data_IF_345723928382
#
_entry.id   IF_345723928382
#
_cell.length_a   1.000
_cell.length_b   1.000
_cell.length_c   1.000
_cell.angle_alpha   90.00
_cell.angle_beta   90.00
_cell.angle_gamma   90.00
#
_symmetry.space_group_name_H-M   'P 1'
#
loop_
_entity.id
_entity.type
_entity.pdbx_description
1 polymer ?
#
# COMPACT_ATOMS: atom_id res chain seq x y z
N UNK A 1 -1.46 49.87 24.30
CA UNK A 1 -1.48 49.54 23.08
C UNK A 1 -3.01 48.71 22.82
N UNK A 2 -2.91 49.11 21.39
CA UNK A 2 -4.80 48.97 21.48
C UNK A 2 -4.65 47.07 20.75
N UNK A 3 -5.12 46.27 21.20
CA UNK A 3 -5.43 44.22 20.43
C UNK A 3 -5.70 44.83 18.54
N UNK A 4 -4.89 44.14 18.09
CA UNK A 4 -4.93 44.14 16.51
C UNK A 4 -5.61 42.87 16.21
N UNK A 5 -6.56 42.97 15.32
CA UNK A 5 -6.63 41.65 14.98
C UNK A 5 -5.92 41.36 12.78
N UNK A 6 -5.59 40.04 12.90
CA UNK A 6 -5.13 39.31 11.90
C UNK A 6 -6.13 38.04 11.16
N UNK A 7 -6.39 38.44 10.01
CA UNK A 7 -6.89 37.36 8.99
C UNK A 7 -6.51 36.94 8.18
N UNK A 8 -6.01 35.58 8.59
CA UNK A 8 -5.30 34.68 7.47
C UNK A 8 -5.63 34.57 6.29
N UNK A 9 -6.82 35.01 6.03
CA UNK A 9 -7.41 34.48 4.43
C UNK A 9 -7.12 35.77 3.86
N UNK A 10 -6.69 36.78 4.17
CA UNK A 10 -6.60 38.27 3.98
C UNK A 10 -5.36 38.62 3.64
N UNK A 11 -4.38 38.94 4.81
CA UNK A 11 -3.37 38.85 4.91
C UNK A 11 -3.30 40.33 5.69
N UNK A 12 -4.13 40.35 6.03
CA UNK A 12 -4.34 42.26 6.79
C UNK A 12 -4.60 42.24 8.15
N UNK A 13 -3.29 43.55 8.69
CA UNK A 13 -3.93 43.57 10.22
C UNK A 13 -4.62 44.52 10.83
N UNK A 14 -5.82 44.89 11.31
CA UNK A 14 -6.07 46.15 11.73
C UNK A 14 -6.29 45.88 13.27
N UNK A 15 -7.25 47.52 13.78
CA UNK A 15 -7.39 47.45 14.65
C UNK A 15 -8.62 46.62 15.64
N UNK A 16 -8.36 45.90 16.53
CA UNK A 16 -9.47 45.13 16.83
C UNK A 16 -10.58 45.85 17.46
N UNK A 17 -11.33 46.38 16.57
CA UNK A 17 -12.43 46.63 16.18
C UNK A 17 -14.00 45.57 16.21
N UNK A 18 -15.18 45.23 17.16
CA UNK A 18 -15.92 44.51 16.58
C UNK A 18 -16.74 44.54 15.81
N UNK A 19 -17.10 45.61 15.36
CA UNK A 19 -17.52 46.07 14.50
C UNK A 19 -16.64 46.22 12.84
N UNK A 20 -15.60 46.80 12.47
CA UNK A 20 -14.45 46.59 11.52
C UNK A 20 -14.33 44.81 11.52
N UNK A 21 -14.32 44.52 12.22
CA UNK A 21 -14.15 42.65 12.39
C UNK A 21 -15.39 42.00 11.82
N UNK A 22 -16.37 42.51 11.76
CA UNK A 22 -17.79 41.97 11.09
C UNK A 22 -17.94 42.26 9.57
N UNK A 23 -17.39 43.89 9.59
CA UNK A 23 -17.77 44.36 8.39
C UNK A 23 -16.41 43.63 7.45
N UNK A 24 -15.45 43.16 7.80
CA UNK A 24 -14.34 42.87 6.96
C UNK A 24 -14.46 41.00 7.18
N UNK A 25 -15.16 40.51 7.83
CA UNK A 25 -15.75 38.58 7.67
C UNK A 25 -16.97 38.80 6.20
N UNK A 26 -17.64 39.99 6.69
CA UNK A 26 -18.76 40.01 5.26
C UNK A 26 -18.40 40.10 4.21
N UNK A 27 -17.22 41.08 3.70
CA UNK A 27 -16.92 41.61 2.53
C UNK A 27 -16.84 40.46 1.48
N UNK A 28 -17.15 40.69 0.35
CA UNK A 28 -17.02 40.50 -0.78
C UNK A 28 -15.67 39.90 -0.82
N UNK A 29 -15.00 40.10 -0.64
CA UNK A 29 -12.90 39.93 -0.80
C UNK A 29 -13.23 38.63 -0.19
N UNK A 30 -13.18 38.65 1.50
CA UNK A 30 -13.02 38.02 2.52
C UNK A 30 -13.42 36.52 1.62
N UNK A 31 -15.19 36.98 1.98
CA UNK A 31 -16.12 35.90 1.56
C UNK A 31 -14.95 35.03 0.14
N UNK A 32 -14.92 35.81 -0.70
CA UNK A 32 -13.80 35.37 -2.21
C UNK A 32 -13.05 34.22 -1.79
N UNK A 33 -11.72 34.84 -1.57
CA UNK A 33 -10.44 34.46 -0.51
C UNK A 33 -10.48 33.24 0.31
N UNK A 34 -11.32 33.83 0.77
CA UNK A 34 -12.30 32.36 1.96
C UNK A 34 -12.45 30.75 1.23
N UNK A 35 -13.31 31.38 -0.04
CA UNK A 35 -13.68 30.26 -0.56
C UNK A 35 -12.76 30.03 -1.95
N UNK A 36 -11.84 30.75 -1.90
CA UNK A 36 -11.11 29.84 -2.91
C UNK A 36 -10.02 28.85 -1.84
N UNK A 37 -9.75 29.50 -0.81
CA UNK A 37 -8.74 28.67 -0.09
C UNK A 37 -9.26 27.47 -0.06
N UNK A 38 -10.71 27.32 0.22
CA UNK A 38 -11.11 26.02 0.60
C UNK A 38 -11.49 24.87 -0.94
N UNK A 39 -11.54 25.84 -1.98
CA UNK A 39 -11.30 25.11 -3.04
C UNK A 39 -10.25 24.26 -3.41
N UNK A 40 -9.08 25.38 -3.17
CA UNK A 40 -7.09 24.39 -3.45
C UNK A 40 -7.66 23.49 -2.20
N UNK A 41 -8.34 23.10 -1.25
CA UNK A 41 -7.98 22.30 0.02
C UNK A 41 -9.18 20.95 -0.04
N UNK A 42 -10.03 21.34 -1.37
CA UNK A 42 -10.89 20.49 -1.51
C UNK A 42 -10.79 18.92 -1.36
N UNK A 43 -11.32 17.53 -0.69
CA UNK A 43 -10.67 16.47 -0.35
C UNK A 43 -10.85 15.86 -2.06
N UNK A 44 -10.28 15.11 -2.91
CA UNK A 44 -9.87 14.87 -3.84
C UNK A 44 -11.34 13.70 -4.34
N UNK A 45 -11.80 12.96 -3.51
CA UNK A 45 -13.17 12.07 -2.93
C UNK A 45 -14.24 12.74 -3.62
N UNK A 46 -14.71 14.48 -3.28
CA UNK A 46 -15.73 14.88 -2.79
C UNK A 46 -15.74 15.39 -4.26
N UNK A 47 -14.34 15.91 -5.00
CA UNK A 47 -14.19 16.59 -5.89
C UNK A 47 -14.63 15.56 -6.74
N UNK A 48 -14.40 14.59 -7.04
CA UNK A 48 -14.62 13.13 -8.13
C UNK A 48 -15.56 12.78 -8.01
N UNK A 49 -16.85 12.72 -6.90
CA UNK A 49 -17.60 11.97 -7.07
C UNK A 49 -18.90 13.27 -7.31
N UNK A 50 -18.50 15.08 -7.31
CA UNK A 50 -19.17 15.50 -7.56
C UNK A 50 -19.08 16.07 -9.09
N UNK A 51 -18.02 15.56 -9.35
CA UNK A 51 -18.00 16.29 -11.10
C UNK A 51 -18.27 14.99 -12.14
N UNK A 52 -17.72 13.72 -11.97
CA UNK A 52 -17.72 12.51 -12.32
C UNK A 52 -19.54 12.33 -12.95
N UNK A 53 -20.60 12.96 -11.71
CA UNK A 53 -21.63 13.23 -12.27
C UNK A 53 -22.18 14.10 -13.28
N UNK A 54 -21.30 15.28 -13.39
CA UNK A 54 -21.91 16.67 -14.01
C UNK A 54 -21.19 15.98 -15.95
N UNK A 55 -22.26 16.86 -16.59
CA UNK A 55 -21.70 16.62 -18.46
C UNK A 55 -20.84 17.46 -18.40
N UNK A 56 -20.25 17.48 -19.14
CA UNK A 56 -18.71 18.21 -19.79
C UNK A 56 -18.97 19.47 -20.46
N UNK A 57 -18.20 20.91 -19.81
CA UNK A 57 -18.64 22.22 -20.20
C UNK A 57 -18.27 22.60 -21.52
N UNK A 58 -19.40 22.48 -22.55
CA UNK A 58 -19.20 22.73 -23.91
C UNK A 58 -18.41 24.30 -24.25
N UNK A 59 -18.70 25.42 -23.51
CA UNK A 59 -18.15 26.30 -23.55
C UNK A 59 -16.35 25.93 -23.23
N UNK A 60 -16.24 25.61 -21.69
CA UNK A 60 -14.94 25.66 -21.35
C UNK A 60 -14.00 24.78 -21.99
N UNK A 61 -14.38 23.86 -23.07
CA UNK A 61 -14.02 23.06 -23.89
C UNK A 61 -13.51 23.88 -25.14
N UNK A 62 -14.74 24.09 -25.83
CA UNK A 62 -14.60 24.69 -26.95
C UNK A 62 -13.84 26.42 -26.90
N UNK A 63 -13.56 26.95 -25.64
CA UNK A 63 -13.03 28.75 -25.88
C UNK A 63 -11.78 28.47 -24.18
N UNK A 64 -11.48 27.44 -23.80
CA UNK A 64 -10.85 27.34 -22.59
C UNK A 64 -11.57 27.55 -21.26
N UNK A 65 -12.30 28.97 -21.77
CA UNK A 65 -13.09 29.88 -20.54
C UNK A 65 -14.39 29.45 -20.44
N UNK A 66 -14.44 29.95 -18.77
CA UNK A 66 -16.65 29.70 -18.50
C UNK A 66 -16.27 30.92 -17.99
N UNK A 67 -17.74 31.70 -18.18
CA UNK A 67 -17.41 32.84 -17.42
C UNK A 67 -18.52 32.51 -16.02
N UNK A 68 -18.71 31.09 -15.89
CA UNK A 68 -18.89 30.46 -14.43
C UNK A 68 -18.31 29.83 -13.68
N UNK A 69 -16.87 29.88 -14.46
CA UNK A 69 -15.54 29.22 -13.43
C UNK A 69 -16.03 28.09 -12.35
N UNK A 70 -16.13 28.68 -11.12
CA UNK A 70 -15.97 27.66 -9.97
C UNK A 70 -17.75 27.52 -9.62
N UNK A 71 -18.41 28.25 -10.32
CA UNK A 71 -19.82 27.78 -9.73
C UNK A 71 -20.73 27.43 -11.15
N UNK A 72 -20.11 26.66 -12.34
CA UNK A 72 -20.51 26.06 -13.32
C UNK A 72 -20.79 24.93 -12.86
N UNK A 73 -22.53 24.70 -13.36
CA UNK A 73 -23.43 23.67 -13.32
C UNK A 73 -22.32 22.52 -14.40
N UNK A 74 -21.91 22.20 -15.29
CA UNK A 74 -21.45 21.19 -15.91
C UNK A 74 -20.02 21.19 -15.16
N UNK A 75 -19.32 20.40 -15.76
CA UNK A 75 -17.72 19.91 -15.43
C UNK A 75 -16.58 20.16 -16.25
N UNK A 76 -15.54 20.91 -15.76
CA UNK A 76 -14.45 21.40 -16.46
C UNK A 76 -13.36 20.91 -16.59
N UNK A 77 -13.44 19.62 -15.78
CA UNK A 77 -12.72 18.62 -15.89
C UNK A 77 -12.43 17.91 -17.05
N UNK A 78 -10.97 17.46 -17.81
CA UNK A 78 -11.02 16.43 -19.04
C UNK A 78 -11.64 14.92 -18.25
N UNK A 79 -11.75 13.62 -19.39
CA UNK A 79 -12.17 12.63 -18.62
C UNK A 79 -10.98 12.17 -18.03
N UNK A 80 -9.55 12.23 -19.04
CA UNK A 80 -8.04 12.11 -18.35
C UNK A 80 -8.04 12.54 -16.83
N UNK A 81 -8.09 13.75 -16.92
CA UNK A 81 -8.10 14.39 -15.77
C UNK A 81 -9.38 13.76 -14.36
N UNK A 82 -10.01 13.60 -14.58
CA UNK A 82 -11.32 12.55 -13.72
C UNK A 82 -10.38 11.37 -13.20
N UNK A 83 -9.98 10.56 -14.37
CA UNK A 83 -9.12 9.36 -14.43
C UNK A 83 -7.55 9.17 -13.35
N UNK A 84 -7.00 10.42 -13.38
CA UNK A 84 -5.93 10.64 -12.64
C UNK A 84 -6.05 10.45 -11.17
N UNK A 85 -7.41 11.57 -10.96
CA UNK A 85 -7.37 11.98 -9.62
C UNK A 85 -8.37 11.02 -9.40
N UNK A 86 -8.68 9.68 -9.76
CA UNK A 86 -9.62 8.09 -9.73
C UNK A 86 -8.30 7.66 -9.08
N UNK A 87 -6.97 7.52 -9.91
CA UNK A 87 -6.15 6.72 -9.63
C UNK A 87 -5.35 7.19 -8.45
N UNK A 88 -5.03 8.37 -7.71
CA UNK A 88 -4.40 9.05 -6.78
C UNK A 88 -5.28 8.45 -5.87
N UNK A 89 -6.62 8.59 -5.74
CA UNK A 89 -7.86 8.20 -4.35
C UNK A 89 -7.03 6.88 -4.08
N UNK A 90 -7.12 5.57 -5.55
CA UNK A 90 -7.05 4.17 -5.39
C UNK A 90 -5.73 3.83 -4.57
N UNK A 91 -4.50 4.98 -5.12
CA UNK A 91 -3.27 4.90 -4.25
C UNK A 91 -3.31 5.53 -3.05
N UNK A 92 -3.82 6.12 -2.75
CA UNK A 92 -3.92 6.58 -1.19
C UNK A 92 -4.61 5.91 -0.29
N UNK A 93 -5.65 4.84 -0.59
CA UNK A 93 -6.57 4.13 0.06
C UNK A 93 -5.78 2.77 0.02
N UNK A 94 -5.32 2.47 -0.58
CA UNK A 94 -3.80 1.46 -0.76
C UNK A 94 -2.81 1.45 0.40
N UNK A 95 -2.39 3.03 0.18
CA UNK A 95 -1.17 3.28 1.02
C UNK A 95 -1.87 3.07 2.93
N UNK A 96 -3.12 3.81 3.27
CA UNK A 96 -3.60 4.05 4.48
C UNK A 96 -4.61 1.93 4.69
N UNK A 97 -4.64 1.68 3.45
CA UNK A 97 -5.41 -0.01 4.36
C UNK A 97 -3.65 -0.70 4.84
N UNK A 98 -2.56 -0.41 3.81
CA UNK A 98 -0.95 -1.07 4.23
C UNK A 98 -0.65 -0.28 5.83
N UNK A 99 -0.92 0.57 5.82
CA UNK A 99 -0.32 1.40 7.01
C UNK A 99 -1.55 0.53 8.19
N UNK A 100 -2.67 0.52 8.09
CA UNK A 100 -3.43 -0.05 8.80
C UNK A 100 -3.42 -1.68 9.27
N UNK A 101 -3.37 -2.22 7.91
CA UNK A 101 -2.75 -3.58 8.02
C UNK A 101 -1.78 -3.95 9.07
N UNK A 102 -2.13 -4.60 9.99
CA UNK A 102 -0.93 -4.77 11.08
C UNK A 102 -0.21 -6.20 10.40
N UNK A 103 0.73 -6.44 9.71
CA UNK A 103 1.20 -7.40 9.54
C UNK A 103 1.28 -8.20 10.06
N UNK A 104 0.53 -9.84 9.73
CA UNK A 104 0.69 -10.85 11.14
C UNK A 104 2.46 -10.82 11.22
N UNK A 105 2.42 -10.76 12.88
CA UNK A 105 3.58 -11.03 13.36
C UNK A 105 4.32 -12.33 12.82
N UNK A 106 5.05 -12.56 11.80
CA UNK A 106 5.44 -13.57 11.31
C UNK A 106 6.67 -14.08 12.21
N UNK A 107 6.08 -15.18 13.14
CA UNK A 107 7.46 -15.84 14.24
C UNK A 107 9.11 -15.80 13.66
N UNK A 108 9.72 -15.33 14.12
CA UNK A 108 11.45 -15.51 13.58
C UNK A 108 11.60 -16.90 13.12
N UNK A 109 11.91 -17.43 12.01
CA UNK A 109 12.37 -18.74 12.10
C UNK A 109 13.23 -19.95 13.15
N UNK A 110 13.92 -19.03 13.66
CA UNK A 110 14.60 -19.32 15.09
C UNK A 110 13.46 -20.18 16.04
N UNK A 111 12.37 -19.03 16.48
CA UNK A 111 11.54 -19.46 17.62
C UNK A 111 10.41 -20.42 16.73
N UNK A 112 10.58 -20.55 15.42
CA UNK A 112 9.60 -21.77 14.85
C UNK A 112 10.66 -23.02 15.24
N UNK A 113 11.76 -22.91 14.95
CA UNK A 113 12.59 -24.19 14.50
C UNK A 113 12.92 -24.84 16.24
N UNK A 114 13.03 -23.62 17.16
CA UNK A 114 13.20 -24.27 18.77
C UNK A 114 11.77 -24.29 18.69
N UNK A 115 10.68 -24.66 18.56
CA UNK A 115 9.59 -24.56 19.35
C UNK A 115 9.11 -26.48 18.60
N UNK A 116 9.71 -26.56 17.43
CA UNK A 116 10.08 -27.94 16.52
C UNK A 116 10.63 -29.01 17.16
N UNK A 117 11.77 -28.30 17.09
CA UNK A 117 12.93 -29.34 18.40
C UNK A 117 12.51 -29.71 19.58
N UNK A 118 11.74 -28.22 20.37
CA UNK A 118 11.44 -28.94 21.36
C UNK A 118 10.33 -29.96 21.69
N UNK A 119 9.07 -30.37 20.46
CA UNK A 119 8.30 -30.87 20.39
C UNK A 119 8.73 -32.51 19.75
N UNK A 120 9.75 -32.19 19.05
CA UNK A 120 10.28 -33.96 18.53
C UNK A 120 11.53 -34.32 19.26
N UNK A 121 12.63 -33.33 20.35
CA UNK A 121 13.15 -34.04 21.14
C UNK A 121 12.63 -34.23 22.46
N UNK A 122 11.69 -34.34 22.59
CA UNK A 122 10.72 -34.60 23.73
C UNK A 122 10.16 -36.22 24.01
N UNK A 123 10.16 -36.70 22.41
CA UNK A 123 10.11 -38.12 21.82
C UNK A 123 11.79 -38.66 21.84
N UNK A 124 12.43 -37.99 21.43
CA UNK A 124 13.41 -39.10 21.07
C UNK A 124 14.57 -38.27 22.07
N UNK A 125 14.51 -39.41 22.99
CA UNK A 125 15.99 -39.42 23.95
C UNK A 125 17.12 -40.80 23.68
N UNK A 126 16.27 -41.33 22.78
CA UNK A 126 16.98 -42.80 23.03
C UNK A 126 16.97 -43.28 20.92
N UNK A 127 18.00 -42.48 20.28
CA UNK A 127 18.38 -43.00 19.23
C UNK A 127 18.99 -41.71 18.61
N UNK A 128 19.93 -41.83 17.93
CA UNK A 128 20.77 -40.92 17.50
C UNK A 128 20.83 -41.49 15.74
N UNK A 129 19.33 -41.80 15.62
CA UNK A 129 19.23 -42.29 13.92
C UNK A 129 18.04 -41.26 13.67
N UNK A 130 18.52 -40.70 12.22
CA UNK A 130 17.88 -39.48 11.62
C UNK A 130 16.80 -40.43 11.27
N UNK A 131 15.49 -40.50 11.30
CA UNK A 131 14.38 -41.15 10.97
C UNK A 131 13.66 -40.46 9.77
N UNK A 132 14.74 -40.75 8.54
CA UNK A 132 13.98 -40.15 7.37
C UNK A 132 12.79 -40.57 7.01
N UNK A 133 11.36 -40.09 6.76
CA UNK A 133 10.04 -40.62 6.49
C UNK A 133 9.94 -41.82 5.99
N UNK A 134 11.03 -42.15 5.23
CA UNK A 134 11.58 -43.03 4.36
C UNK A 134 12.83 -44.06 4.32
N UNK A 135 12.48 -45.53 4.54
CA UNK A 135 13.36 -46.49 5.41
C UNK A 135 12.92 -47.81 3.70
N UNK A 136 14.05 -48.10 3.48
CA UNK A 136 14.71 -48.85 2.79
C UNK A 136 13.64 -50.28 2.62
N UNK A 137 12.68 -50.61 1.92
CA UNK A 137 12.24 -51.81 2.49
C UNK A 137 13.02 -53.43 2.45
N UNK A 138 13.25 -54.30 3.45
CA UNK A 138 14.05 -55.62 3.81
C UNK A 138 13.98 -55.98 2.67
N UNK A 139 12.45 -56.03 1.98
CA UNK A 139 12.13 -57.39 1.14
C UNK A 139 12.93 -56.91 -0.59
N UNK A 140 13.57 -55.87 -0.35
CA UNK A 140 14.01 -55.19 -2.01
C UNK A 140 15.62 -55.64 -1.41
N UNK A 141 16.36 -56.40 -0.84
CA UNK A 141 17.62 -56.76 -0.16
C UNK A 141 18.16 -57.87 -1.30
N UNK A 142 16.81 -58.72 -1.05
CA UNK A 142 16.70 -59.79 -2.01
C UNK A 142 16.69 -60.21 -3.01
N UNK A 143 16.36 -59.11 -3.55
CA UNK A 143 15.59 -58.91 -5.15
C UNK A 143 17.16 -58.77 -5.74
N UNK A 144 17.25 -59.60 -7.29
CA UNK A 144 18.37 -59.22 -7.99
C UNK A 144 17.90 -58.60 -9.36
N UNK A 145 16.88 -58.30 -9.57
CA UNK A 145 16.27 -57.99 -10.39
C UNK A 145 15.68 -56.43 -10.53
N UNK A 146 16.01 -55.90 -9.73
CA UNK A 146 15.96 -54.28 -8.96
C UNK A 146 16.28 -53.80 -10.40
N UNK A 147 15.52 -52.23 -10.34
CA UNK A 147 16.73 -51.12 -11.14
C UNK A 147 17.44 -50.61 -10.28
N UNK A 148 18.54 -49.73 -11.45
CA UNK A 148 19.53 -49.20 -10.59
C UNK A 148 19.45 -48.03 -9.50
N UNK A 149 18.02 -47.11 -9.79
CA UNK A 149 17.11 -46.41 -9.01
C UNK A 149 16.61 -46.76 -7.61
N UNK A 150 16.46 -48.39 -7.59
CA UNK A 150 16.01 -48.98 -6.35
C UNK A 150 16.55 -50.11 -6.12
N UNK A 151 18.07 -50.31 -6.15
CA UNK A 151 19.13 -50.89 -5.54
C UNK A 151 19.62 -49.71 -4.17
N UNK A 152 19.64 -50.70 -2.83
CA UNK A 152 20.46 -49.45 -1.93
C UNK A 152 21.96 -49.67 -2.18
N UNK A 153 22.09 -48.33 -2.46
CA UNK A 153 23.50 -48.10 -2.71
C UNK A 153 24.91 -48.48 -1.69
N UNK A 154 25.88 -48.97 -2.17
CA UNK A 154 26.65 -49.20 -0.78
C UNK A 154 28.10 -48.58 -1.71
N UNK A 155 28.65 -48.28 -0.33
CA UNK A 155 30.03 -47.31 -0.67
C UNK A 155 31.04 -47.93 -1.93
N UNK A 156 30.59 -49.09 -2.64
CA UNK A 156 31.70 -50.49 -3.36
C UNK A 156 31.11 -49.78 -4.53
N UNK A 157 29.83 -49.44 -4.98
CA UNK A 157 28.76 -49.05 -6.09
C UNK A 157 29.85 -47.25 -6.58
N UNK A 158 29.83 -47.18 -5.81
CA UNK A 158 30.98 -45.46 -6.21
C UNK A 158 32.33 -46.03 -6.62
N UNK A 159 32.63 -45.81 -8.22
CA UNK A 159 33.92 -45.90 -8.61
C UNK A 159 34.66 -44.78 -9.06
N UNK A 160 33.46 -43.71 -9.77
CA UNK A 160 34.43 -42.59 -9.96
C UNK A 160 34.00 -40.97 -9.21
N UNK A 161 34.96 -40.94 -8.30
CA UNK A 161 35.42 -40.10 -7.90
C UNK A 161 35.93 -39.04 -8.39
N UNK A 162 35.59 -38.59 -9.60
CA UNK A 162 36.10 -37.54 -10.61
C UNK A 162 35.00 -36.42 -10.44
N UNK A 163 34.41 -35.91 -9.18
CA UNK A 163 34.17 -35.03 -9.51
C UNK A 163 34.59 -33.46 -9.62
N UNK A 164 34.17 -32.87 -10.51
CA UNK A 164 34.52 -31.45 -11.38
C UNK A 164 34.14 -30.41 -9.70
N UNK A 165 35.03 -29.70 -9.79
CA UNK A 165 34.68 -28.71 -8.66
C UNK A 165 34.00 -27.43 -9.48
N UNK A 166 32.61 -27.52 -8.48
CA UNK A 166 31.69 -26.88 -8.82
C UNK A 166 32.03 -25.42 -8.62
N UNK A 167 31.86 -24.39 -9.68
CA UNK A 167 31.82 -22.79 -9.39
C UNK A 167 33.22 -22.41 -9.50
N UNK A 168 34.27 -23.08 -11.14
CA UNK A 168 34.85 -21.75 -11.40
C UNK A 168 34.78 -20.35 -11.94
#
# INVERSE_FOLDING_TARGET
MGRRYYCDYCDKTFIDDLEARRKHLTSSHHIKLRKLHYEQHRDPRTVLAEESVKTICRRFIQHGECQFAGNCKYTHYSQEELLNLKQQIQLDDYEKQRKTRKVPEIPSLESWIEKYNQKHNKADKESDEVLTPWSYPEQLEFRSDLPPSLKKFKPDNFKDDDFDEWGA
#
